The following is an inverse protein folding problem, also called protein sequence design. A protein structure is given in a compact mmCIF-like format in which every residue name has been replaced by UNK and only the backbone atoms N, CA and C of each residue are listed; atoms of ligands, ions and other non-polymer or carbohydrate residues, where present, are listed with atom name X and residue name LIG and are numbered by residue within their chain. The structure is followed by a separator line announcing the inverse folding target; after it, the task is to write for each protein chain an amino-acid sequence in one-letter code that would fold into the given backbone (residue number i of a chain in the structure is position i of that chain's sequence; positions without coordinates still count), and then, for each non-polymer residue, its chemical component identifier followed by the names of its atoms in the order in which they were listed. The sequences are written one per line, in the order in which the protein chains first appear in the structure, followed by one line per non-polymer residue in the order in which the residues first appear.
data_IF_025375929805
#
_entry.id   IF_025375929805
#
_cell.length_a   1.000
_cell.length_b   1.000
_cell.length_c   1.000
_cell.angle_alpha   90.00
_cell.angle_beta   90.00
_cell.angle_gamma   90.00
#
_symmetry.space_group_name_H-M   'P 1'
#
loop_
_entity.id
_entity.type
_entity.pdbx_description
1 polymer ?
#
# COMPACT_ATOMS: atom_id res chain seq x y z
N UNK A 1 14.96 13.23 -11.00
CA UNK A 1 16.12 12.33 -10.70
C UNK A 1 17.07 12.09 -11.80
N UNK A 2 18.69 11.54 -11.42
CA UNK A 2 19.62 11.58 -12.87
C UNK A 2 19.12 9.90 -13.14
N UNK A 3 18.90 9.83 -14.34
CA UNK A 3 18.59 8.26 -14.64
C UNK A 3 20.14 7.25 -14.08
N UNK A 4 19.17 6.25 -13.71
CA UNK A 4 20.52 5.15 -13.65
C UNK A 4 21.18 4.89 -14.29
N UNK A 5 22.61 4.47 -14.08
CA UNK A 5 23.80 4.29 -14.79
C UNK A 5 22.83 3.56 -15.85
N UNK A 6 23.55 2.81 -17.03
CA UNK A 6 23.42 1.58 -17.55
C UNK A 6 24.62 0.76 -17.37
N UNK A 7 23.98 -1.03 -17.36
CA UNK A 7 24.74 -2.00 -17.57
C UNK A 7 25.36 -2.59 -18.61
N UNK A 8 26.40 -2.33 -18.92
CA UNK A 8 27.08 -2.81 -20.22
C UNK A 8 27.25 -4.69 -19.87
N UNK A 9 27.64 -4.88 -20.91
CA UNK A 9 28.27 -6.36 -20.99
C UNK A 9 29.34 -6.93 -19.75
N UNK A 10 28.97 -8.12 -19.47
CA UNK A 10 29.88 -8.69 -18.37
C UNK A 10 30.31 -7.38 -17.22
N UNK A 11 29.54 -6.27 -16.87
CA UNK A 11 28.98 -5.64 -15.73
C UNK A 11 28.23 -5.76 -14.60
N UNK A 12 28.10 -4.75 -13.68
CA UNK A 12 27.16 -5.06 -12.91
C UNK A 12 26.98 -3.47 -11.86
N UNK A 13 25.70 -3.31 -11.83
CA UNK A 13 25.77 -2.10 -10.65
C UNK A 13 24.94 -1.99 -9.57
N UNK A 14 25.41 -1.93 -8.07
CA UNK A 14 24.62 -1.72 -7.17
C UNK A 14 23.81 -1.34 -7.17
N UNK A 15 22.52 -1.69 -6.70
CA UNK A 15 21.23 -1.09 -6.61
C UNK A 15 20.76 -1.72 -5.02
N UNK A 16 19.94 -0.83 -4.46
CA UNK A 16 19.14 -0.37 -3.44
C UNK A 16 18.02 -1.43 -3.59
N UNK A 17 17.01 -1.76 -2.58
CA UNK A 17 15.32 -1.84 -2.76
C UNK A 17 14.81 -0.68 -2.84
N UNK A 18 14.01 -0.75 -4.11
CA UNK A 18 13.06 0.08 -4.07
C UNK A 18 13.91 1.37 -5.69
N UNK A 19 15.09 1.18 -5.50
CA UNK A 19 15.51 2.15 -6.64
C UNK A 19 15.17 1.26 -8.34
N UNK A 20 15.03 2.42 -9.04
CA UNK A 20 15.07 2.49 -10.89
C UNK A 20 15.98 1.48 -10.78
N UNK A 21 15.48 0.12 -11.39
CA UNK A 21 16.28 -0.79 -12.61
C UNK A 21 17.42 0.06 -13.15
N UNK A 22 18.14 0.10 -13.46
CA UNK A 22 19.22 0.34 -14.62
C UNK A 22 18.84 -0.09 -15.81
N UNK A 23 19.46 0.98 -17.02
CA UNK A 23 19.22 0.06 -18.67
C UNK A 23 20.19 -0.75 -18.51
N UNK A 24 19.57 -1.66 -19.75
CA UNK A 24 20.72 -3.04 -20.04
C UNK A 24 20.45 -3.75 -18.79
N UNK A 25 19.77 -3.76 -17.67
CA UNK A 25 19.38 -5.32 -16.73
C UNK A 25 18.04 -5.67 -16.79
N UNK A 26 17.75 -6.85 -16.76
CA UNK A 26 16.83 -7.65 -16.85
C UNK A 26 16.88 -8.51 -15.35
N UNK A 27 18.08 -8.21 -14.53
CA UNK A 27 17.69 -9.15 -13.02
C UNK A 27 18.15 -8.29 -12.12
N UNK A 28 17.78 -8.48 -11.01
CA UNK A 28 18.55 -8.16 -9.82
C UNK A 28 18.94 -9.01 -8.42
N UNK A 29 20.13 -9.70 -8.78
CA UNK A 29 20.86 -10.28 -7.89
C UNK A 29 20.91 -10.01 -5.98
N UNK A 30 20.28 -10.66 -5.09
CA UNK A 30 20.51 -10.65 -3.57
C UNK A 30 22.14 -10.21 -3.41
N UNK A 31 22.67 -9.45 -2.42
CA UNK A 31 23.86 -9.10 -2.04
C UNK A 31 24.04 -11.06 -1.46
N UNK A 32 23.35 -11.42 -0.93
CA UNK A 32 23.54 -12.62 -0.35
C UNK A 32 23.88 -13.87 -0.92
N UNK A 33 23.81 -13.32 -1.69
CA UNK A 33 23.69 -14.65 -3.58
C UNK A 33 25.03 -14.36 -4.11
N UNK A 34 25.91 -13.18 -3.79
CA UNK A 34 26.97 -12.65 -4.69
C UNK A 34 28.09 -12.43 -3.57
N UNK A 35 29.23 -12.71 -4.15
CA UNK A 35 30.79 -12.60 -3.63
C UNK A 35 31.18 -11.50 -4.21
N UNK A 36 32.21 -10.30 -3.65
CA UNK A 36 32.38 -8.84 -3.96
C UNK A 36 33.73 -8.97 -3.66
N UNK A 37 34.79 -8.93 -4.67
CA UNK A 37 35.96 -8.72 -4.36
C UNK A 37 36.76 -7.95 -5.46
N UNK A 38 38.10 -7.51 -5.83
CA UNK A 38 38.84 -6.42 -5.92
C UNK A 38 37.60 -5.55 -7.19
N UNK A 39 36.36 -5.10 -7.00
CA UNK A 39 35.65 -4.46 -7.80
C UNK A 39 35.21 -5.08 -9.50
N UNK A 40 35.19 -6.98 -8.70
CA UNK A 40 34.09 -7.61 -9.47
C UNK A 40 33.50 -8.29 -8.42
N UNK A 41 32.14 -8.93 -9.10
CA UNK A 41 31.35 -9.56 -8.34
C UNK A 41 30.65 -11.09 -9.02
N UNK A 42 30.88 -11.98 -8.15
CA UNK A 42 30.51 -13.55 -8.59
C UNK A 42 29.39 -13.61 -8.08
N UNK A 43 28.46 -13.67 -9.28
CA UNK A 43 27.15 -14.58 -8.88
C UNK A 43 27.00 -15.70 -8.92
N UNK A 44 26.70 -16.57 -7.40
CA UNK A 44 26.92 -17.76 -7.12
C UNK A 44 25.85 -18.86 -6.78
N UNK A 45 24.41 -18.28 -7.88
CA UNK A 45 23.17 -18.97 -7.97
C UNK A 45 22.65 -18.09 -9.29
N UNK A 46 22.20 -19.30 -10.29
CA UNK A 46 21.50 -19.34 -11.27
C UNK A 46 20.60 -18.13 -10.80
N UNK A 47 20.22 -16.94 -12.27
CA UNK A 47 19.68 -15.95 -12.05
C UNK A 47 18.61 -16.08 -13.63
N UNK A 48 16.90 -15.90 -13.68
CA UNK A 48 16.34 -15.92 -14.38
C UNK A 48 16.14 -14.63 -14.81
N UNK A 49 15.84 -14.58 -15.84
CA UNK A 49 15.25 -12.80 -16.33
C UNK A 49 13.92 -12.70 -15.30
N UNK A 50 13.75 -11.40 -14.59
CA UNK A 50 12.99 -11.15 -14.08
C UNK A 50 13.01 -11.37 -12.62
N UNK A 51 13.75 -11.81 -12.28
CA UNK A 51 14.31 -12.16 -10.72
C UNK A 51 14.39 -10.75 -9.64
N UNK A 52 14.11 -10.77 -9.11
CA UNK A 52 13.63 -9.26 -7.86
C UNK A 52 13.60 -8.03 -8.66
N UNK A 53 12.87 -8.33 -9.96
CA UNK A 53 12.05 -6.99 -10.89
C UNK A 53 10.52 -6.65 -10.17
N UNK A 54 10.38 -5.57 -9.99
CA UNK A 54 8.74 -5.19 -9.97
C UNK A 54 8.77 -4.07 -10.99
N UNK A 55 7.89 -4.41 -12.09
CA UNK A 55 7.29 -3.87 -13.06
C UNK A 55 7.01 -2.92 -12.90
N UNK A 56 6.46 -1.51 -13.69
CA UNK A 56 5.96 0.29 -13.41
C UNK A 56 4.38 -0.70 -13.55
N UNK A 57 3.39 -0.61 -12.34
CA UNK A 57 2.07 -0.95 -12.37
C UNK A 57 1.92 -1.80 -12.70
N UNK A 58 2.75 -3.03 -11.39
CA UNK A 58 2.54 -4.49 -11.21
C UNK A 58 1.57 -4.05 -10.21
N UNK A 59 1.66 -3.67 -9.14
CA UNK A 59 0.68 -3.58 -8.03
C UNK A 59 -0.81 -2.36 -8.57
N UNK A 60 -0.77 -1.44 -9.26
CA UNK A 60 -1.74 -0.54 -9.43
C UNK A 60 -1.51 -0.29 -11.19
N UNK A 61 -2.41 -0.26 -12.02
CA UNK A 61 -2.55 0.74 -12.97
C UNK A 61 -2.72 1.92 -13.46
N UNK A 62 -3.03 2.47 -14.25
CA UNK A 62 -3.57 3.84 -14.66
C UNK A 62 -4.79 3.62 -15.03
N UNK A 63 -5.36 3.72 -14.32
CA UNK A 63 -7.42 3.59 -14.85
C UNK A 63 -8.20 2.49 -14.13
N UNK A 64 -7.13 2.22 -13.14
CA UNK A 64 -7.54 0.64 -12.48
C UNK A 64 -9.04 1.55 -11.17
N UNK A 65 -9.66 0.94 -11.21
CA UNK A 65 -10.52 1.21 -10.24
C UNK A 65 -10.26 0.65 -8.81
N UNK A 66 -10.37 1.87 -7.85
CA UNK A 66 -9.70 1.48 -6.81
C UNK A 66 -10.78 1.17 -5.46
N UNK A 67 -12.03 2.26 -5.64
CA UNK A 67 -13.13 1.73 -5.07
C UNK A 67 -14.34 2.68 -5.51
N UNK A 68 -15.66 1.52 -4.88
CA UNK A 68 -16.72 1.86 -5.50
C UNK A 68 -17.93 3.33 -4.93
N UNK A 69 -18.15 3.87 -5.55
CA UNK A 69 -19.51 4.63 -4.69
C UNK A 69 -20.20 3.90 -4.09
N UNK A 70 -19.99 4.20 -2.46
CA UNK A 70 -20.91 3.59 -1.19
C UNK A 70 -19.43 2.75 -0.64
N UNK A 71 -19.13 2.37 -1.18
CA UNK A 71 -17.51 1.71 -0.10
C UNK A 71 -17.67 2.47 1.50
N UNK A 72 -17.87 1.44 2.14
CA UNK A 72 -16.80 2.24 3.58
C UNK A 72 -15.35 2.31 3.55
N UNK A 73 -14.75 3.49 3.69
CA UNK A 73 -13.76 3.48 4.13
C UNK A 73 -12.89 3.38 5.13
N UNK A 74 -12.26 2.42 4.95
CA UNK A 74 -11.12 1.64 5.67
C UNK A 74 -9.60 2.15 6.28
N UNK A 75 -9.29 1.70 6.89
CA UNK A 75 -7.84 1.60 6.66
C UNK A 75 -6.68 1.31 5.67
N UNK A 76 -7.46 -0.08 5.35
CA UNK A 76 -6.74 -0.53 3.77
C UNK A 76 -6.67 0.46 3.10
N UNK A 77 -8.09 1.08 3.03
CA UNK A 77 -8.04 1.90 1.76
C UNK A 77 -7.78 3.09 1.67
N UNK A 78 -7.70 3.68 2.80
CA UNK A 78 -6.80 5.21 2.56
C UNK A 78 -5.39 4.73 2.20
N UNK A 79 -4.98 3.83 2.84
CA UNK A 79 -3.30 3.48 2.35
C UNK A 79 -3.37 2.97 0.42
N UNK A 80 -3.96 2.73 0.08
CA UNK A 80 -4.37 2.24 -1.52
C UNK A 80 -4.60 3.37 -1.97
N UNK A 81 -5.67 4.39 -1.37
CA UNK A 81 -5.48 5.97 -2.36
C UNK A 81 -4.45 7.02 -1.89
N UNK A 82 -4.04 7.11 -0.57
CA UNK A 82 -2.72 7.62 -0.52
C UNK A 82 -1.25 6.59 -1.83
N UNK A 83 -1.10 5.76 -1.79
CA UNK A 83 -0.13 5.15 -2.61
C UNK A 83 -0.32 5.36 -4.46
N UNK A 84 -1.82 5.76 -4.31
CA UNK A 84 -2.39 6.26 -5.88
C UNK A 84 -2.12 7.66 -5.66
N UNK A 85 -1.28 8.29 -4.95
CA UNK A 85 -1.43 10.09 -4.72
C UNK A 85 -2.53 10.78 -4.51
N UNK A 86 -3.91 9.94 -4.17
CA UNK A 86 -5.09 10.64 -3.83
C UNK A 86 -5.13 11.22 -2.45
N UNK A 87 -4.85 12.39 -1.89
CA UNK A 87 -4.36 13.00 -0.45
C UNK A 87 -6.37 13.73 0.15
N UNK A 88 -7.20 13.42 -0.95
CA UNK A 88 -8.95 13.55 -0.35
C UNK A 88 -9.71 12.78 -1.51
N UNK A 89 -10.91 12.15 -1.15
CA UNK A 89 -12.08 11.63 -1.10
C UNK A 89 -13.47 12.15 -0.88
N UNK A 90 -13.96 11.82 -2.11
CA UNK A 90 -15.84 12.55 -1.87
C UNK A 90 -16.32 11.15 -1.34
N UNK A 91 -16.51 12.22 0.42
CA UNK A 91 -17.38 10.95 0.69
C UNK A 91 -19.01 11.46 1.10
N UNK A 92 -20.13 10.60 1.18
CA UNK A 92 -21.49 10.87 1.47
C UNK A 92 -21.15 11.81 3.04
N UNK A 93 -22.14 12.81 2.98
CA UNK A 93 -22.38 13.44 4.40
C UNK A 93 -22.71 12.17 5.26
N UNK A 94 -21.87 12.56 6.54
CA UNK A 94 -23.03 11.05 7.78
C UNK A 94 -24.47 11.64 7.69
N UNK A 95 -25.15 10.36 7.74
CA UNK A 95 -26.82 10.96 8.16
C UNK A 95 -26.78 11.43 9.82
N UNK A 96 -27.71 12.65 9.28
CA UNK A 96 -28.30 13.32 10.87
C UNK A 96 -29.53 12.55 11.39
N UNK A 97 -29.71 11.76 12.57
CA UNK A 97 -30.38 11.25 12.87
C UNK A 97 -31.07 11.44 14.57
N UNK A 98 -32.41 11.81 14.77
CA UNK A 98 -32.96 12.37 15.67
C UNK A 98 -33.72 11.34 16.74
N UNK A 99 -33.26 11.06 17.67
CA UNK A 99 -33.85 9.75 18.56
C UNK A 99 -34.95 10.49 19.60
N UNK A 100 -35.78 10.08 19.65
CA UNK A 100 -37.03 10.30 20.84
C UNK A 100 -37.44 9.22 21.21
N UNK A 101 -37.29 9.26 22.85
CA UNK A 101 -37.65 7.72 23.71
C UNK A 101 -39.18 8.50 24.61
N UNK A 102 -40.13 7.89 24.05
CA UNK A 102 -41.66 8.53 25.60
C UNK A 102 -41.99 7.03 26.08
N UNK A 103 -42.11 7.56 27.35
CA UNK A 103 -43.10 6.64 28.15
C UNK A 103 -42.63 6.78 29.51
N UNK A 104 -43.74 6.59 30.18
CA UNK A 104 -44.15 6.93 31.59
C UNK A 104 -43.35 6.18 32.39
N UNK A 105 -43.01 4.80 31.97
CA UNK A 105 -42.31 4.15 32.33
C UNK A 105 -40.83 4.15 32.43
N UNK A 106 -40.43 4.75 31.41
CA UNK A 106 -39.22 5.23 31.09
C UNK A 106 -38.27 6.24 31.88
N UNK A 107 -37.10 5.41 32.81
CA UNK A 107 -35.93 6.57 34.13
C UNK A 107 -34.65 6.19 33.32
N UNK A 108 -33.97 7.40 33.67
CA UNK A 108 -32.49 7.70 32.92
C UNK A 108 -31.71 6.96 34.23
N UNK A 109 -30.92 5.79 33.66
CA UNK A 109 -29.67 5.42 34.38
C UNK A 109 -28.93 5.76 35.56
N UNK A 110 -29.27 5.52 36.79
CA UNK A 110 -29.02 6.05 37.51
C UNK A 110 -30.16 6.48 38.54
N UNK A 111 -31.12 6.87 37.89
CA UNK A 111 -32.31 7.30 38.83
C UNK A 111 -32.75 5.22 39.41
N UNK A 112 -33.89 6.12 40.72
CA UNK A 112 -34.68 5.17 41.07
C UNK A 112 -35.78 4.71 40.84
N UNK A 113 -35.45 3.32 40.35
CA UNK A 113 -37.31 3.10 39.56
C UNK A 113 -38.08 2.94 40.86
N UNK A 114 -39.36 3.48 40.11
CA UNK A 114 -40.77 3.37 41.01
C UNK A 114 -41.06 1.97 40.21
N UNK A 115 -42.44 1.80 40.86
CA UNK A 115 -43.49 0.44 40.44
C UNK A 115 -43.98 0.58 38.79
N UNK A 116 -43.38 -0.48 38.11
CA UNK A 116 -43.47 -0.31 36.78
C UNK A 116 -42.66 0.63 35.99
N UNK A 117 -42.11 0.67 36.68
CA UNK A 117 -40.77 1.78 35.59
C UNK A 117 -39.60 0.57 35.17
N UNK A 118 -39.31 1.07 34.34
CA UNK A 118 -37.51 0.52 33.91
C UNK A 118 -36.60 1.49 33.57
#
# INVERSE_FOLDING_TARGET
AAPPGSVQPQTALRIMTGAMVPDGSDAVVRVEDTAEHDGTVDVRVPVAAGTSLRAAGSDLRRGDLLATAGRVVTPGLIGALASAGRVAVQCVRRPRVLLLTTGDELREPGEALGPGQI
#
